data_IF_683438606433
#
_entry.id   IF_683438606433
#
_cell.length_a   1.000
_cell.length_b   1.000
_cell.length_c   1.000
_cell.angle_alpha   90.00
_cell.angle_beta   90.00
_cell.angle_gamma   90.00
#
_symmetry.space_group_name_H-M   'P 1'
#
loop_
_entity.id
_entity.type
_entity.pdbx_description
1 polymer ?
#
# COMPACT_ATOMS: atom_id res chain seq x y z
N UNK A 1 12.35 18.80 47.37
CA UNK A 1 11.26 18.81 46.61
C UNK A 1 11.30 17.94 45.04
N UNK A 2 10.84 16.94 44.99
CA UNK A 2 10.78 16.18 43.64
C UNK A 2 9.52 16.20 43.03
N UNK A 3 9.71 17.29 41.55
CA UNK A 3 8.87 17.64 40.72
C UNK A 3 8.87 16.00 40.33
N UNK A 4 7.02 15.91 39.73
CA UNK A 4 6.67 14.57 39.75
C UNK A 4 6.48 14.56 37.85
N UNK A 5 6.75 13.14 37.76
CA UNK A 5 7.06 13.02 36.49
C UNK A 5 5.10 12.91 34.89
N UNK A 6 4.24 13.36 35.90
CA UNK A 6 2.97 13.43 35.16
C UNK A 6 2.72 14.23 33.93
N UNK A 7 3.50 15.42 33.81
CA UNK A 7 3.64 16.31 32.93
C UNK A 7 4.08 15.98 31.70
N UNK A 8 5.28 14.89 31.73
CA UNK A 8 6.01 14.76 30.57
C UNK A 8 4.79 13.62 29.73
N UNK A 9 4.67 12.34 30.55
CA UNK A 9 3.36 11.50 30.15
C UNK A 9 2.22 11.82 29.68
N UNK A 10 1.45 13.23 29.64
CA UNK A 10 0.40 13.76 29.56
C UNK A 10 0.72 14.39 28.03
N UNK A 11 1.78 15.05 27.74
CA UNK A 11 2.79 15.68 26.69
C UNK A 11 2.55 14.21 25.84
N UNK A 12 3.65 13.57 25.85
CA UNK A 12 3.79 12.09 24.43
C UNK A 12 2.57 11.74 24.33
N UNK A 13 1.05 11.61 25.07
CA UNK A 13 -0.41 10.90 24.59
C UNK A 13 -0.19 11.93 23.71
N UNK A 14 -0.57 12.77 23.98
CA UNK A 14 -1.49 14.44 23.20
C UNK A 14 -0.29 14.54 21.35
N UNK A 15 0.83 14.49 22.32
CA UNK A 15 1.83 14.33 20.41
C UNK A 15 1.39 12.80 19.65
N UNK A 16 1.17 11.92 20.32
CA UNK A 16 0.99 10.42 19.32
C UNK A 16 -0.25 11.05 19.29
N UNK A 17 -1.10 11.05 19.47
CA UNK A 17 -2.62 11.79 19.47
C UNK A 17 -2.37 12.40 18.02
N UNK A 18 -1.81 13.40 18.37
CA UNK A 18 -1.86 14.28 16.49
C UNK A 18 -1.25 13.78 16.15
N UNK A 19 -0.08 12.95 15.83
CA UNK A 19 0.67 12.05 14.62
C UNK A 19 -0.40 11.15 13.96
N UNK A 20 -1.17 10.32 14.85
CA UNK A 20 -1.88 9.36 14.23
C UNK A 20 -3.51 9.95 13.00
N UNK A 21 -3.77 11.29 14.21
CA UNK A 21 -5.11 12.30 13.35
C UNK A 21 -4.35 12.54 11.79
N UNK A 22 -2.68 13.18 12.05
CA UNK A 22 -2.22 13.64 11.24
C UNK A 22 -2.23 12.96 9.39
N UNK A 23 -1.47 11.40 10.34
CA UNK A 23 -0.93 9.97 9.85
C UNK A 23 -2.27 9.97 8.47
N UNK A 24 -3.45 9.96 9.25
CA UNK A 24 -5.11 9.42 8.84
C UNK A 24 -5.62 10.69 7.85
N UNK A 25 -5.28 11.48 8.22
CA UNK A 25 -6.00 12.49 6.74
C UNK A 25 -4.68 12.97 5.78
N UNK A 26 -3.66 12.32 5.92
CA UNK A 26 -2.85 12.14 4.87
C UNK A 26 -3.10 10.90 3.70
N UNK A 27 -3.45 10.23 4.16
CA UNK A 27 -3.95 8.59 4.13
C UNK A 27 -4.91 8.53 2.79
N UNK A 28 -5.86 9.12 3.76
CA UNK A 28 -6.92 9.67 2.70
C UNK A 28 -7.19 10.61 1.57
N UNK A 29 -6.28 11.14 1.70
CA UNK A 29 -6.03 12.42 0.30
C UNK A 29 -5.14 11.89 -0.62
N UNK A 30 -5.06 10.48 -0.84
CA UNK A 30 -3.40 10.53 -2.33
C UNK A 30 -4.96 10.49 -2.88
N UNK A 31 -4.21 11.08 -4.48
CA UNK A 31 -5.19 11.35 -5.38
C UNK A 31 -6.66 12.39 -5.93
N UNK A 32 -6.73 12.83 -4.43
CA UNK A 32 -7.88 13.93 -5.22
C UNK A 32 -7.40 15.51 -4.62
N UNK A 33 -6.01 15.53 -4.66
CA UNK A 33 -6.09 17.27 -4.66
C UNK A 33 -4.93 17.55 -5.77
N UNK A 34 -4.86 16.41 -7.01
CA UNK A 34 -3.79 16.42 -8.12
C UNK A 34 -4.32 15.80 -9.36
N UNK A 35 -4.89 16.10 -10.20
CA UNK A 35 -4.95 15.15 -11.52
C UNK A 35 -4.09 14.72 -11.53
N UNK A 36 -3.85 12.89 -11.41
CA UNK A 36 -2.46 11.86 -11.93
C UNK A 36 -2.80 11.97 -13.47
N UNK A 37 -3.62 12.38 -14.09
CA UNK A 37 -3.82 12.14 -15.44
C UNK A 37 -3.69 13.27 -16.14
N UNK A 38 -2.91 13.84 -17.43
CA UNK A 38 -3.02 14.23 -18.54
C UNK A 38 -4.51 15.07 -18.95
N UNK A 39 -4.33 16.39 -18.65
CA UNK A 39 -5.89 16.88 -19.33
C UNK A 39 -5.93 16.48 -21.09
N UNK A 40 -5.03 16.35 -21.66
CA UNK A 40 -5.30 15.90 -22.82
C UNK A 40 -5.33 14.45 -22.86
N UNK A 41 -6.99 13.71 -23.97
CA UNK A 41 -7.37 12.75 -23.78
C UNK A 41 -6.83 11.57 -24.49
N UNK A 42 -5.96 11.79 -25.37
CA UNK A 42 -5.10 11.06 -26.29
C UNK A 42 -4.09 10.55 -25.68
N UNK A 43 -3.38 11.53 -24.33
CA UNK A 43 -2.45 10.60 -23.87
C UNK A 43 -2.77 9.89 -22.02
N UNK A 44 -4.04 10.64 -22.10
CA UNK A 44 -5.02 10.31 -20.37
C UNK A 44 -5.56 8.73 -20.87
N UNK A 45 -5.73 8.55 -22.05
CA UNK A 45 -6.17 6.65 -22.62
C UNK A 45 -4.92 6.11 -22.51
N UNK A 46 -3.72 6.24 -22.83
CA UNK A 46 -2.60 5.47 -22.85
C UNK A 46 -2.30 5.64 -21.21
N UNK A 47 -2.31 6.95 -20.94
CA UNK A 47 -1.75 6.31 -19.40
C UNK A 47 -3.05 5.10 -18.26
N UNK A 48 -4.11 5.22 -18.31
CA UNK A 48 -5.47 4.90 -18.13
C UNK A 48 -5.15 3.32 -18.44
N UNK A 49 -3.98 3.05 -19.71
CA UNK A 49 -4.72 1.78 -20.18
C UNK A 49 -3.23 0.86 -19.38
N UNK A 50 -2.26 1.22 -19.37
CA UNK A 50 -1.17 0.94 -18.31
C UNK A 50 -1.13 0.78 -17.05
N UNK A 51 -1.70 1.76 -16.45
CA UNK A 51 -2.36 1.65 -14.75
C UNK A 51 -3.00 0.33 -15.08
N UNK A 52 -4.01 0.41 -16.10
CA UNK A 52 -4.95 -1.15 -15.77
C UNK A 52 -4.51 -2.26 -15.77
N UNK A 53 -3.52 -2.07 -16.92
CA UNK A 53 -2.29 -3.49 -17.25
C UNK A 53 -1.54 -3.62 -15.95
N UNK A 54 -0.82 -2.50 -15.17
CA UNK A 54 -0.05 -2.60 -14.16
C UNK A 54 -0.62 -3.18 -12.72
N UNK A 55 -1.84 -2.75 -12.37
CA UNK A 55 -2.88 -3.17 -11.36
C UNK A 55 -3.34 -4.73 -12.05
N UNK A 56 -3.35 -5.26 -12.84
CA UNK A 56 -3.78 -6.46 -12.93
C UNK A 56 -2.50 -7.12 -12.90
N UNK A 57 -1.43 -7.27 -13.40
CA UNK A 57 0.11 -7.79 -13.18
C UNK A 57 0.42 -7.92 -11.52
N UNK A 58 -0.02 -6.35 -10.69
CA UNK A 58 0.10 -6.79 -9.37
C UNK A 58 -0.28 -7.93 -8.64
N UNK A 59 -1.35 -7.77 -8.57
CA UNK A 59 -2.20 -9.28 -7.99
C UNK A 59 -0.84 -10.37 -7.90
N UNK A 60 -0.44 -11.23 -9.09
CA UNK A 60 0.22 -11.95 -9.73
C UNK A 60 1.63 -11.89 -8.86
N UNK A 61 2.22 -10.44 -8.91
CA UNK A 61 3.24 -10.28 -7.98
C UNK A 61 3.10 -10.26 -6.42
N UNK A 62 1.83 -9.66 -6.01
CA UNK A 62 1.70 -9.81 -4.64
C UNK A 62 1.63 -11.74 -4.55
N UNK A 63 1.13 -11.88 -4.74
CA UNK A 63 1.07 -13.55 -4.60
C UNK A 63 2.53 -14.36 -4.60
N UNK A 64 3.45 -14.16 -5.80
CA UNK A 64 5.02 -14.48 -5.86
C UNK A 64 5.75 -13.43 -4.72
N UNK A 65 5.25 -12.31 -4.45
CA UNK A 65 5.87 -11.63 -3.15
C UNK A 65 6.02 -12.98 -1.79
N UNK A 66 4.96 -12.76 -1.52
CA UNK A 66 4.44 -13.28 -0.42
C UNK A 66 4.59 -15.13 -0.44
N UNK A 67 5.34 -15.73 -1.50
CA UNK A 67 5.60 -17.16 -2.11
C UNK A 67 4.76 -18.09 -2.24
N UNK A 68 3.32 -17.35 -1.99
CA UNK A 68 1.84 -18.38 -1.95
C UNK A 68 2.04 -19.17 -3.47
N UNK A 69 2.73 -18.67 -4.55
CA UNK A 69 3.04 -19.66 -5.53
C UNK A 69 3.75 -20.69 -5.62
N UNK A 70 4.48 -20.62 -4.35
CA UNK A 70 5.79 -21.89 -4.45
C UNK A 70 4.81 -23.05 -4.02
N UNK A 71 5.73 -24.03 -5.32
CA UNK A 71 5.01 -25.23 -5.10
C UNK A 71 5.32 -25.98 -3.89
N UNK A 72 4.40 -27.12 -3.82
CA UNK A 72 4.70 -28.06 -2.30
C UNK A 72 5.31 -28.74 -2.55
N UNK A 73 6.70 -29.06 -1.77
CA UNK A 73 7.57 -30.03 -1.01
C UNK A 73 6.90 -30.93 -0.58
N UNK A 74 5.97 -31.49 -0.79
CA UNK A 74 4.80 -32.61 0.06
C UNK A 74 4.18 -33.63 -0.91
N UNK A 75 3.58 -32.45 -1.83
CA UNK A 75 3.09 -33.59 -3.18
C UNK A 75 3.51 -33.36 -4.36
N UNK A 76 3.86 -35.06 -4.79
CA UNK A 76 4.41 -34.70 -6.29
C UNK A 76 3.71 -34.15 -7.65
N UNK A 77 2.77 -33.35 -7.35
CA UNK A 77 1.44 -33.29 -7.98
C UNK A 77 1.31 -31.48 -8.60
N UNK A 78 1.91 -30.79 -7.68
CA UNK A 78 1.73 -29.46 -7.78
C UNK A 78 3.12 -28.71 -7.97
N UNK A 79 4.11 -29.01 -8.62
CA UNK A 79 5.02 -28.49 -9.58
C UNK A 79 4.54 -27.38 -10.20
N UNK A 80 4.05 -26.01 -10.01
CA UNK A 80 3.80 -24.80 -10.82
C UNK A 80 3.07 -25.45 -12.66
N UNK A 81 2.15 -24.28 -12.56
CA UNK A 81 1.17 -24.46 -14.05
C UNK A 81 2.17 -23.89 -14.95
N UNK A 82 3.27 -24.19 -15.59
CA UNK A 82 4.25 -24.72 -16.41
C UNK A 82 3.84 -25.92 -17.47
N UNK A 83 2.65 -26.24 -17.34
CA UNK A 83 1.73 -26.99 -18.17
C UNK A 83 0.75 -26.20 -19.00
N UNK A 84 1.71 -25.34 -20.42
CA UNK A 84 1.01 -24.95 -21.47
C UNK A 84 0.83 -26.44 -22.25
#
# INVERSE_FOLDING_TARGET
>A
MRRTPKTKRLSLSKSLAQITLASACIMTSVGCFVPIYSARPERRVQQMLYTSEDLRSLVEEWERFWHLDQPSHMTPIRTHGGLL
#
